data_IF_829354463908
#
_entry.id   IF_829354463908
#
_cell.length_a   1.000
_cell.length_b   1.000
_cell.length_c   1.000
_cell.angle_alpha   90.00
_cell.angle_beta   90.00
_cell.angle_gamma   90.00
#
_symmetry.space_group_name_H-M   'P 1'
#
loop_
_entity.id
_entity.type
_entity.pdbx_description
1 polymer ?
#
# COMPACT_ATOMS: atom_id res chain seq x y z
N UNK A 1 -25.32 2.81 -45.09
CA UNK A 1 -25.41 1.31 -44.30
C UNK A 1 -25.88 1.39 -42.41
N UNK A 2 -26.22 2.52 -42.13
CA UNK A 2 -26.84 2.42 -40.31
C UNK A 2 -28.42 1.99 -40.96
N UNK A 3 -29.09 1.84 -41.71
CA UNK A 3 -30.65 1.98 -41.82
C UNK A 3 -30.98 0.28 -41.82
N UNK A 4 -29.74 -0.45 -42.41
CA UNK A 4 -30.08 -2.01 -42.35
C UNK A 4 -29.57 -2.61 -41.10
N UNK A 5 -28.41 -2.03 -40.50
CA UNK A 5 -28.35 -2.61 -38.56
C UNK A 5 -29.44 -2.41 -38.16
N UNK A 6 -30.15 -1.08 -38.20
CA UNK A 6 -30.91 -0.80 -37.44
C UNK A 6 -32.58 -1.80 -37.36
N UNK A 7 -32.71 -1.81 -39.48
CA UNK A 7 -33.82 -3.25 -39.51
C UNK A 7 -33.76 -4.32 -38.76
N UNK A 8 -32.05 -5.17 -38.80
CA UNK A 8 -32.04 -6.27 -38.56
C UNK A 8 -32.19 -6.18 -37.07
N UNK A 9 -31.71 -5.13 -36.07
CA UNK A 9 -31.67 -5.45 -34.54
C UNK A 9 -33.59 -5.24 -34.27
N UNK A 10 -34.32 -4.48 -35.15
CA UNK A 10 -35.96 -4.58 -34.80
C UNK A 10 -36.39 -5.89 -34.87
N UNK A 11 -35.92 -6.51 -35.87
CA UNK A 11 -36.40 -7.94 -36.36
C UNK A 11 -35.78 -8.75 -35.27
N UNK A 12 -34.60 -9.15 -34.83
CA UNK A 12 -34.05 -10.00 -33.96
C UNK A 12 -34.92 -9.73 -32.87
N UNK A 13 -35.55 -8.28 -32.37
CA UNK A 13 -35.85 -7.94 -31.09
C UNK A 13 -37.19 -8.62 -30.84
N UNK A 14 -37.61 -8.12 -31.70
CA UNK A 14 -39.55 -8.49 -32.51
C UNK A 14 -39.38 -10.45 -32.20
N UNK A 15 -38.75 -11.47 -32.59
CA UNK A 15 -39.00 -12.57 -32.83
C UNK A 15 -37.95 -13.10 -31.41
N UNK A 16 -36.75 -12.30 -30.81
CA UNK A 16 -36.36 -13.10 -29.64
C UNK A 16 -36.08 -12.04 -28.50
N UNK A 17 -36.58 -11.48 -28.36
CA UNK A 17 -36.54 -10.31 -26.85
C UNK A 17 -36.87 -11.34 -25.78
N UNK A 18 -37.25 -12.19 -25.60
CA UNK A 18 -37.56 -13.02 -24.37
C UNK A 18 -36.18 -13.96 -24.47
N UNK A 19 -35.27 -14.40 -25.62
CA UNK A 19 -33.97 -15.24 -25.26
C UNK A 19 -32.74 -13.96 -24.70
N UNK A 20 -33.28 -12.73 -25.46
CA UNK A 20 -32.24 -11.34 -24.90
C UNK A 20 -32.34 -11.35 -24.27
N UNK A 21 -33.91 -11.11 -23.56
CA UNK A 21 -34.13 -10.54 -22.01
C UNK A 21 -33.72 -11.94 -21.18
N UNK A 22 -33.81 -13.34 -21.46
CA UNK A 22 -33.37 -13.76 -20.84
C UNK A 22 -31.87 -14.29 -20.26
N UNK A 23 -30.94 -14.09 -21.61
CA UNK A 23 -29.47 -14.35 -21.48
C UNK A 23 -29.01 -12.77 -20.79
N UNK A 24 -29.80 -11.75 -20.42
CA UNK A 24 -29.17 -10.77 -20.10
C UNK A 24 -29.63 -10.80 -18.34
N UNK A 25 -30.80 -10.99 -18.08
CA UNK A 25 -31.00 -11.30 -16.70
C UNK A 25 -29.93 -12.79 -15.90
N UNK A 26 -30.05 -13.43 -16.91
CA UNK A 26 -28.94 -15.07 -16.38
C UNK A 26 -27.60 -14.39 -15.93
N UNK A 27 -26.64 -13.73 -17.09
CA UNK A 27 -25.83 -13.31 -17.07
C UNK A 27 -25.71 -12.36 -16.27
N UNK A 28 -26.93 -11.38 -15.66
CA UNK A 28 -26.64 -10.02 -14.57
C UNK A 28 -26.61 -10.79 -13.20
N UNK A 29 -27.66 -11.86 -13.09
CA UNK A 29 -28.02 -12.58 -11.73
C UNK A 29 -26.56 -13.47 -11.56
N UNK A 30 -25.92 -13.98 -12.29
CA UNK A 30 -24.33 -15.18 -12.37
C UNK A 30 -23.46 -14.09 -11.64
N UNK A 31 -23.37 -12.92 -12.86
CA UNK A 31 -22.61 -11.74 -11.83
C UNK A 31 -22.75 -11.60 -10.51
N UNK A 32 -24.13 -11.02 -10.35
CA UNK A 32 -24.45 -10.32 -9.28
C UNK A 32 -24.18 -12.17 -7.58
N UNK A 33 -24.42 -12.63 -8.70
CA UNK A 33 -24.39 -13.82 -7.20
C UNK A 33 -22.82 -14.42 -7.25
N UNK A 34 -21.92 -14.38 -8.01
CA UNK A 34 -20.20 -14.23 -8.22
C UNK A 34 -19.63 -13.34 -7.63
N UNK A 35 -20.17 -12.00 -7.60
CA UNK A 35 -19.90 -10.68 -6.41
C UNK A 35 -19.98 -10.81 -5.33
N UNK A 36 -21.08 -11.46 -5.18
CA UNK A 36 -21.68 -11.59 -3.75
C UNK A 36 -21.36 -12.79 -2.71
N UNK A 37 -20.69 -13.76 -3.71
CA UNK A 37 -19.90 -14.61 -3.34
C UNK A 37 -18.25 -14.82 -2.99
N UNK A 38 -17.69 -13.43 -3.60
CA UNK A 38 -16.30 -12.95 -3.57
C UNK A 38 -15.48 -13.53 -4.38
N UNK A 39 -16.21 -14.28 -5.44
CA UNK A 39 -15.37 -14.74 -6.20
C UNK A 39 -14.56 -14.04 -7.25
N UNK A 40 -15.05 -13.23 -7.73
CA UNK A 40 -14.48 -12.17 -8.76
C UNK A 40 -12.72 -11.83 -7.56
N UNK A 41 -12.89 -11.47 -6.72
CA UNK A 41 -12.07 -10.48 -6.16
C UNK A 41 -10.71 -11.50 -5.40
N UNK A 42 -11.01 -12.84 -5.91
CA UNK A 42 -10.11 -13.72 -5.64
C UNK A 42 -9.44 -14.05 -7.17
N UNK A 43 -10.27 -14.46 -8.04
CA UNK A 43 -10.19 -14.13 -9.66
C UNK A 43 -9.23 -12.93 -10.02
N UNK A 44 -9.21 -11.44 -9.58
CA UNK A 44 -8.99 -10.83 -9.63
C UNK A 44 -7.37 -10.78 -9.30
N UNK A 45 -7.50 -10.95 -8.19
CA UNK A 45 -5.99 -11.23 -7.44
C UNK A 45 -5.42 -11.87 -8.01
N UNK A 46 -5.42 -13.33 -8.40
CA UNK A 46 -5.03 -14.40 -8.66
C UNK A 46 -4.53 -14.24 -10.10
N UNK A 47 -5.06 -13.33 -11.07
CA UNK A 47 -5.10 -12.88 -12.21
C UNK A 47 -3.66 -11.53 -12.23
N UNK A 48 -3.78 -10.76 -11.67
CA UNK A 48 -2.88 -9.65 -11.14
C UNK A 48 -1.51 -10.90 -10.36
N UNK A 49 -1.88 -11.45 -9.97
CA UNK A 49 -0.39 -12.18 -9.52
C UNK A 49 0.39 -12.73 -10.32
N UNK A 50 -0.26 -13.54 -10.77
CA UNK A 50 0.18 -14.20 -12.24
C UNK A 50 0.65 -13.23 -13.12
N UNK A 51 0.07 -12.18 -13.93
CA UNK A 51 0.73 -10.76 -14.65
C UNK A 51 1.66 -10.81 -13.60
N UNK A 52 1.74 -10.47 -12.75
CA UNK A 52 3.10 -10.07 -12.22
C UNK A 52 4.29 -11.18 -12.15
N UNK A 53 4.08 -11.80 -11.66
CA UNK A 53 5.18 -12.79 -11.46
C UNK A 53 5.19 -13.38 -12.81
N UNK A 54 4.85 -13.77 -14.01
CA UNK A 54 4.95 -14.03 -15.07
C UNK A 54 5.96 -13.16 -15.84
N UNK A 55 6.12 -11.87 -15.77
CA UNK A 55 6.98 -10.77 -16.51
C UNK A 55 8.00 -10.48 -15.84
N UNK A 56 7.81 -10.65 -14.37
CA UNK A 56 9.39 -10.56 -13.33
C UNK A 56 10.00 -11.68 -13.25
N UNK A 57 11.24 -11.18 -13.41
CA UNK A 57 12.14 -12.43 -13.24
C UNK A 57 12.15 -13.10 -11.58
N UNK A 58 11.60 -14.02 -11.79
CA UNK A 58 11.66 -14.97 -10.32
C UNK A 58 12.41 -15.44 -9.73
N UNK A 59 12.92 -13.87 -9.21
CA UNK A 59 13.71 -13.73 -7.74
C UNK A 59 12.90 -14.13 -6.67
N UNK A 60 13.14 -15.07 -5.71
CA UNK A 60 12.97 -16.08 -4.68
C UNK A 60 12.67 -14.90 -3.54
N UNK A 61 11.49 -14.99 -2.10
CA UNK A 61 11.47 -14.22 -1.17
C UNK A 61 13.17 -14.28 -0.58
N UNK A 62 13.29 -12.98 -0.61
CA UNK A 62 14.83 -12.41 0.25
C UNK A 62 15.02 -13.48 1.32
N UNK A 63 15.77 -13.95 2.30
CA UNK A 63 15.86 -14.68 3.38
C UNK A 63 16.43 -13.57 4.28
N UNK A 64 16.81 -12.68 3.29
CA UNK A 64 17.60 -11.06 4.33
C UNK A 64 16.68 -9.64 4.52
N UNK A 65 15.28 -9.70 3.94
CA UNK A 65 14.43 -8.13 3.58
C UNK A 65 13.17 -9.08 4.23
N UNK A 66 12.67 -8.30 5.60
CA UNK A 66 11.42 -8.66 5.61
C UNK A 66 10.33 -7.00 5.67
N UNK A 67 9.35 -7.29 4.57
CA UNK A 67 8.37 -6.03 4.50
C UNK A 67 7.37 -5.76 5.68
N UNK A 68 6.94 -4.33 5.96
CA UNK A 68 6.23 -4.50 7.27
C UNK A 68 5.12 -3.75 6.07
N UNK A 69 4.27 -4.42 6.08
CA UNK A 69 3.17 -3.79 5.07
C UNK A 69 1.69 -3.23 5.64
N UNK A 70 1.10 -1.74 5.46
CA UNK A 70 0.04 -1.75 5.82
C UNK A 70 -1.19 -1.72 4.95
N UNK A 71 -2.11 -2.53 5.49
CA UNK A 71 -3.44 -2.82 4.43
C UNK A 71 -4.30 -2.27 5.26
N UNK A 72 -6.22 -2.58 4.48
CA UNK A 72 -6.84 -1.89 5.40
C UNK A 72 -7.06 -2.89 6.36
N UNK A 73 -7.01 -3.86 6.76
CA UNK A 73 -7.10 -4.47 8.20
C UNK A 73 -6.64 -4.02 8.77
N UNK A 74 -5.31 -3.71 8.77
CA UNK A 74 -4.04 -2.75 10.07
C UNK A 74 -5.20 -1.45 9.85
N UNK A 75 -5.70 -0.34 8.93
CA UNK A 75 -6.32 0.50 9.41
C UNK A 75 -7.36 0.31 10.15
N UNK A 76 -7.97 -0.26 9.94
CA UNK A 76 -9.60 -1.35 10.63
C UNK A 76 -9.21 -1.14 12.25
N UNK A 77 -7.71 -2.11 12.37
CA UNK A 77 -7.94 -2.83 13.31
C UNK A 77 -7.11 -1.53 14.80
N UNK A 78 -6.54 -0.72 13.75
CA UNK A 78 -6.20 0.78 14.97
C UNK A 78 -7.16 1.25 15.35
N UNK A 79 -8.36 1.61 14.15
CA UNK A 79 -9.45 2.33 14.20
C UNK A 79 -10.02 1.82 15.73
N UNK A 80 -10.68 0.39 15.65
CA UNK A 80 -11.50 -0.40 16.36
C UNK A 80 -10.87 -0.60 17.37
N UNK A 81 -9.71 -0.27 17.69
CA UNK A 81 -8.93 -0.11 19.04
C UNK A 81 -8.72 1.22 19.98
N UNK A 82 -9.62 1.54 20.54
CA UNK A 82 -9.49 3.16 21.25
C UNK A 82 -8.57 3.02 21.52
N UNK A 83 -7.62 2.38 22.28
CA UNK A 83 -6.40 2.98 23.31
C UNK A 83 -5.35 3.22 21.58
N UNK A 84 -5.41 2.59 20.54
CA UNK A 84 -4.50 2.62 19.84
C UNK A 84 -4.73 4.00 19.02
N UNK A 85 -5.93 4.31 18.41
CA UNK A 85 -7.19 5.53 17.44
C UNK A 85 -6.60 6.63 18.45
N UNK A 86 -6.38 6.65 20.60
CA UNK A 86 -6.24 7.78 21.12
C UNK A 86 -4.73 8.40 21.05
N UNK A 87 -3.93 7.66 21.09
CA UNK A 87 -2.28 7.01 20.67
C UNK A 87 -1.93 7.76 19.45
N UNK A 88 -2.26 7.10 18.54
CA UNK A 88 -1.91 7.36 16.91
C UNK A 88 -2.42 7.96 16.49
N UNK A 89 -3.77 8.11 16.27
CA UNK A 89 -5.08 9.17 15.65
C UNK A 89 -5.66 8.56 14.44
N UNK A 90 -5.84 8.92 13.21
CA UNK A 90 -6.41 8.91 12.06
C UNK A 90 -4.94 8.38 11.28
N UNK A 91 -5.19 8.13 10.40
CA UNK A 91 -4.44 8.36 9.12
C UNK A 91 -4.23 9.55 8.46
N UNK A 92 -2.86 9.57 8.15
CA UNK A 92 -1.86 9.21 8.89
C UNK A 92 -1.77 9.42 10.25
N UNK A 93 -0.61 8.56 10.40
CA UNK A 93 -0.84 8.10 11.50
C UNK A 93 0.34 9.13 12.41
N UNK A 94 0.03 9.56 13.56
CA UNK A 94 1.47 10.37 14.60
C UNK A 94 2.89 9.67 14.78
N UNK A 95 3.31 10.33 14.66
CA UNK A 95 5.03 9.99 14.74
C UNK A 95 5.72 8.88 15.91
N UNK A 96 4.85 9.25 16.53
CA UNK A 96 4.92 8.22 18.03
C UNK A 96 4.69 6.78 17.56
N UNK A 97 3.70 6.42 17.00
CA UNK A 97 3.35 5.26 16.43
C UNK A 97 4.80 4.84 15.20
N UNK A 98 5.34 5.65 14.53
CA UNK A 98 6.65 4.96 14.22
C UNK A 98 7.62 4.86 14.96
N UNK A 99 7.97 5.67 15.96
CA UNK A 99 8.84 5.66 17.03
C UNK A 99 8.67 4.12 17.50
N UNK A 100 7.52 3.96 17.94
CA UNK A 100 7.63 2.37 18.83
C UNK A 100 7.85 1.56 17.39
N UNK A 101 7.34 1.29 16.56
CA UNK A 101 7.59 0.59 15.18
C UNK A 101 8.81 0.40 15.25
N UNK A 102 9.83 1.29 14.65
CA UNK A 102 11.36 0.86 14.59
C UNK A 102 12.14 0.42 16.07
N UNK A 103 11.09 0.56 17.34
CA UNK A 103 11.70 0.33 18.13
C UNK A 103 11.73 -1.47 18.36
N UNK A 104 10.74 -1.22 18.17
CA UNK A 104 10.30 -3.12 18.16
C UNK A 104 11.19 -3.38 17.04
N UNK A 105 10.93 -2.94 15.99
CA UNK A 105 11.96 -3.38 14.95
C UNK A 105 13.47 -4.02 15.19
N UNK A 106 13.72 -2.76 15.70
CA UNK A 106 15.17 -3.11 16.64
C UNK A 106 15.78 -4.11 17.64
N UNK A 107 14.07 -4.03 18.44
CA UNK A 107 14.21 -5.37 19.57
C UNK A 107 14.17 -6.52 18.89
N UNK A 108 13.91 -6.81 17.64
CA UNK A 108 13.41 -8.15 16.91
C UNK A 108 14.51 -8.31 15.68
N UNK A 109 15.48 -7.51 16.11
CA UNK A 109 16.63 -7.72 15.82
C UNK A 109 17.07 -7.27 14.13
N UNK A 110 16.19 -6.37 13.49
CA UNK A 110 16.38 -5.72 12.45
C UNK A 110 17.60 -5.08 12.43
N UNK A 111 18.57 -4.92 11.20
CA UNK A 111 19.81 -4.52 10.76
C UNK A 111 19.87 -2.77 10.57
N UNK A 112 18.75 -2.58 9.78
CA UNK A 112 18.24 -1.17 9.11
C UNK A 112 16.63 -1.09 9.03
N UNK A 113 15.95 -0.37 9.07
CA UNK A 113 14.97 0.26 8.65
C UNK A 113 14.85 1.12 7.36
N UNK A 114 14.04 0.51 6.25
CA UNK A 114 13.73 1.30 5.02
C UNK A 114 12.17 1.61 5.13
N UNK A 115 12.10 2.97 5.21
CA UNK A 115 10.39 3.62 5.35
C UNK A 115 10.18 4.45 4.24
N UNK A 116 9.32 3.40 3.51
CA UNK A 116 9.07 3.73 2.47
C UNK A 116 7.58 4.72 2.68
N UNK A 117 8.12 5.97 2.84
CA UNK A 117 6.91 7.21 2.98
C UNK A 117 7.85 8.50 3.01
N UNK A 118 7.41 9.45 2.46
CA UNK A 118 7.84 10.64 2.46
C UNK A 118 7.13 11.03 3.55
N UNK A 119 8.58 12.21 4.58
CA UNK A 119 8.21 12.94 6.16
C UNK A 119 8.35 14.52 5.46
N UNK A 120 8.30 14.97 4.45
CA UNK A 120 8.62 16.14 4.63
C UNK A 120 8.14 17.58 4.74
N UNK A 121 6.59 17.50 5.59
CA UNK A 121 5.81 18.20 6.12
C UNK A 121 5.64 17.40 7.44
N UNK A 122 5.84 19.26 8.54
CA UNK A 122 5.55 18.67 10.03
C UNK A 122 4.62 18.34 10.24
N UNK A 123 4.29 17.25 11.42
CA UNK A 123 3.37 17.03 11.99
C UNK A 123 2.60 18.02 12.70
N UNK A 124 0.91 18.24 12.99
CA UNK A 124 0.33 19.05 13.42
C UNK A 124 0.81 19.40 15.08
N UNK A 125 1.11 18.36 15.50
CA UNK A 125 1.72 18.50 16.93
C UNK A 125 3.85 18.43 16.73
N UNK A 126 4.21 19.31 16.97
CA UNK A 126 5.73 19.34 16.88
C UNK A 126 6.87 18.09 18.23
N UNK A 127 6.10 18.38 18.86
CA UNK A 127 6.31 17.59 20.00
C UNK A 127 6.40 16.22 19.76
N UNK A 128 5.73 15.31 18.58
CA UNK A 128 5.49 14.10 18.04
C UNK A 128 6.84 14.57 16.89
N UNK A 129 7.16 14.99 16.35
CA UNK A 129 8.37 14.77 15.38
C UNK A 129 9.74 15.22 16.31
N UNK A 130 9.58 15.78 17.34
CA UNK A 130 10.98 15.76 18.19
C UNK A 130 11.22 14.58 18.98
N UNK A 131 9.74 13.96 19.45
CA UNK A 131 10.51 12.40 20.03
C UNK A 131 10.46 11.35 19.16
N UNK A 132 10.19 11.41 17.78
CA UNK A 132 10.62 10.97 16.72
C UNK A 132 12.79 11.18 16.31
N UNK A 133 12.44 12.52 16.20
CA UNK A 133 14.13 12.66 15.84
C UNK A 133 14.41 12.22 17.25
N UNK A 134 14.53 12.42 17.92
CA UNK A 134 15.25 11.62 19.34
C UNK A 134 15.56 10.53 19.13
N UNK A 135 14.09 9.20 18.83
CA UNK A 135 14.76 8.06 18.73
C UNK A 135 15.15 8.11 17.78
N UNK A 136 15.13 8.35 16.81
CA UNK A 136 16.29 8.43 15.70
C UNK A 136 17.64 8.48 15.72
N UNK A 137 17.99 9.15 16.60
CA UNK A 137 18.83 9.60 16.76
C UNK A 137 19.64 8.70 18.05
N UNK A 138 18.93 7.69 19.08
CA UNK A 138 19.12 7.18 20.12
C UNK A 138 19.20 6.01 19.07
N UNK A 139 18.44 5.19 18.41
CA UNK A 139 18.65 3.78 17.83
C UNK A 139 20.04 3.29 16.94
N UNK A 140 20.21 2.44 17.40
CA UNK A 140 21.53 1.45 17.12
C UNK A 140 21.86 1.30 15.43
N UNK A 141 20.38 1.47 14.87
CA UNK A 141 20.64 0.62 13.85
C UNK A 141 20.18 1.89 12.49
N UNK A 142 20.67 1.58 11.36
CA UNK A 142 20.56 2.59 9.85
C UNK A 142 19.15 3.04 9.87
N UNK A 143 18.10 4.22 9.78
CA UNK A 143 17.34 4.69 9.51
C UNK A 143 17.39 4.83 8.27
N UNK A 144 16.31 4.86 7.14
CA UNK A 144 16.43 5.76 5.79
C UNK A 144 15.37 5.88 5.37
N UNK A 145 15.08 6.88 5.19
CA UNK A 145 13.81 7.99 4.59
C UNK A 145 13.65 8.35 3.61
N UNK A 146 12.52 8.37 2.75
CA UNK A 146 12.03 8.94 1.16
C UNK A 146 12.36 10.16 1.30
N UNK A 147 12.68 10.96 0.70
CA UNK A 147 13.03 12.44 0.64
C UNK A 147 11.92 12.96 -0.96
N UNK A 148 10.98 14.10 -0.54
CA UNK A 148 10.84 14.65 -1.95
C UNK A 148 11.38 15.11 -2.48
N UNK A 149 11.68 15.23 -3.87
CA UNK A 149 12.81 16.21 -4.50
C UNK A 149 12.23 16.96 -6.08
N UNK A 150 12.47 17.95 -6.24
CA UNK A 150 12.29 18.74 -7.65
C UNK A 150 13.76 18.80 -8.20
N UNK A 151 12.74 19.05 -9.85
CA UNK A 151 14.26 19.48 -10.84
C UNK A 151 14.87 20.49 -10.51
N UNK A 152 14.59 21.68 -9.31
CA UNK A 152 15.21 22.50 -8.81
C UNK A 152 15.62 22.49 -7.59
N UNK A 153 15.64 21.26 -6.94
CA UNK A 153 15.79 21.32 -5.85
C UNK A 153 17.69 21.46 -5.87
N UNK A 154 18.66 21.45 -4.27
CA UNK A 154 19.61 21.14 -4.37
C UNK A 154 20.01 19.78 -4.51
N UNK A 155 20.68 19.41 -5.33
CA UNK A 155 21.29 17.71 -5.35
C UNK A 155 21.06 16.91 -4.12
N UNK A 156 20.89 16.02 -3.62
CA UNK A 156 21.07 15.64 -2.64
C UNK A 156 22.36 14.87 -2.32
N UNK A 157 22.90 14.69 -1.36
CA UNK A 157 24.79 14.47 -1.01
C UNK A 157 24.42 12.99 -1.66
N UNK A 158 25.37 12.20 -2.58
CA UNK A 158 25.72 11.32 -2.58
C UNK A 158 25.54 9.89 -1.87
N UNK A 159 24.73 8.84 -1.69
CA UNK A 159 25.26 7.90 -0.40
C UNK A 159 25.81 7.44 -1.07
N UNK A 160 27.09 7.61 0.23
CA UNK A 160 27.95 6.58 0.01
C UNK A 160 28.36 5.80 1.31
N UNK A 161 28.23 4.36 0.45
CA UNK A 161 27.49 2.99 1.22
C UNK A 161 28.81 2.47 2.23
N UNK A 162 29.82 3.09 1.41
CA UNK A 162 31.28 2.81 1.96
C UNK A 162 32.08 3.20 3.13
N UNK A 163 31.36 4.82 3.47
CA UNK A 163 31.55 5.33 4.69
C UNK A 163 30.63 4.54 6.01
N UNK A 164 31.31 3.98 7.02
CA UNK A 164 30.52 3.52 7.93
C UNK A 164 29.86 4.79 8.95
N UNK A 165 28.91 4.58 9.22
CA UNK A 165 27.88 5.97 9.50
C UNK A 165 28.16 6.48 10.44
N UNK A 166 28.45 8.13 10.54
CA UNK A 166 28.85 8.52 11.57
C UNK A 166 28.53 8.32 12.75
N UNK A 167 29.21 7.78 14.09
CA UNK A 167 29.29 7.25 15.12
C UNK A 167 27.94 8.12 16.07
N UNK A 168 27.11 8.06 16.41
CA UNK A 168 26.05 8.89 17.61
C UNK A 168 26.42 9.61 17.87
N UNK A 169 26.44 10.87 17.68
CA UNK A 169 26.78 12.24 18.82
C UNK A 169 26.39 12.06 19.82
N UNK A 170 27.96 11.75 20.40
CA UNK A 170 28.59 11.69 21.60
C UNK A 170 27.39 12.44 22.41
N UNK A 171 26.45 12.14 23.83
CA UNK A 171 26.24 12.62 24.66
C UNK A 171 26.00 14.26 24.81
#
# INVERSE_FOLDING_TARGET
MAGETWKIIRLRWRNHWRLMLGVAVLSTALAALAWRGGWLDDLERGAYDQALTTFTVGRGKSPHVSVVVIDQSTLDGIRANERYALNFGSWPYSRNLWARVVEQLEAEGARAVVFDAVMDERSSDESTDLAFAQMLRDTRIPFFLGVSTNANAQPLPRADFDQVPASPLAP
#
